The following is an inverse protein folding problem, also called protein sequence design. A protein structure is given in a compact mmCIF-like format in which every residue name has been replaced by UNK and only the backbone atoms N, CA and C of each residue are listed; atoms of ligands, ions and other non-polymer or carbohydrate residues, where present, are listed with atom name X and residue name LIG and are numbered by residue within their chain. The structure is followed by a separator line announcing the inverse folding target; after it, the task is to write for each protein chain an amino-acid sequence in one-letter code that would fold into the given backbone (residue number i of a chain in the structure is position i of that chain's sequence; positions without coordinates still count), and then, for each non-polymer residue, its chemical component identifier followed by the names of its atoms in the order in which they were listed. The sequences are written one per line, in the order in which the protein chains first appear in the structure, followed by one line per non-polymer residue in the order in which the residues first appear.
data_IF_219583393223
#
_entry.id   IF_219583393223
#
_cell.length_a   1.000
_cell.length_b   1.000
_cell.length_c   1.000
_cell.angle_alpha   90.00
_cell.angle_beta   90.00
_cell.angle_gamma   90.00
#
_symmetry.space_group_name_H-M   'P 1'
#
loop_
_entity.id
_entity.type
_entity.pdbx_description
1 polymer ?
#
# COMPACT_ATOMS: atom_id res chain seq x y z
N UNK A 1 -13.69 12.16 -3.10
CA UNK A 1 -13.39 12.04 -2.35
C UNK A 1 -11.91 11.50 -1.87
N UNK A 2 -10.84 12.32 -1.38
CA UNK A 2 -9.65 11.60 -1.40
C UNK A 2 -8.81 10.66 -0.05
N UNK A 3 -8.61 9.11 -0.91
CA UNK A 3 -7.95 8.42 -0.45
C UNK A 3 -6.65 7.68 -0.33
N UNK A 4 -5.93 7.75 1.49
CA UNK A 4 -4.62 7.80 1.28
C UNK A 4 -4.04 6.20 1.66
N UNK A 5 -3.46 5.14 0.76
CA UNK A 5 -3.15 4.05 1.32
C UNK A 5 -1.55 4.12 2.02
N UNK A 6 -1.39 3.69 3.01
CA UNK A 6 -0.10 3.51 3.88
C UNK A 6 0.34 2.23 4.06
N UNK A 7 1.52 1.90 3.41
CA UNK A 7 1.64 0.57 3.62
C UNK A 7 3.67 0.60 3.29
N UNK A 8 4.18 -0.47 4.53
CA UNK A 8 5.41 -0.35 4.82
C UNK A 8 6.23 -1.50 4.50
N UNK A 9 5.64 -2.88 4.26
CA UNK A 9 5.94 -4.29 3.58
C UNK A 9 5.42 -4.87 2.62
N UNK A 10 6.20 -5.41 2.14
CA UNK A 10 5.63 -6.48 1.17
C UNK A 10 4.32 -7.42 1.61
N UNK A 11 4.31 -8.31 3.07
CA UNK A 11 2.85 -8.68 3.27
C UNK A 11 2.28 -7.85 3.22
N UNK A 12 2.09 -6.37 3.54
CA UNK A 12 0.86 -5.62 4.12
C UNK A 12 0.43 -5.39 2.74
N UNK A 13 1.53 -4.88 1.64
CA UNK A 13 0.98 -4.82 0.17
C UNK A 13 0.29 -6.19 -0.27
N UNK A 14 0.17 -7.43 -0.02
CA UNK A 14 -0.37 -8.36 -0.32
C UNK A 14 -1.65 -8.41 0.23
N UNK A 15 -1.53 -8.69 1.60
CA UNK A 15 -2.86 -8.43 2.42
C UNK A 15 -4.52 -7.39 1.45
N UNK A 16 -3.22 -6.31 1.24
CA UNK A 16 -4.74 -5.17 1.29
C UNK A 16 -4.64 -5.15 -0.65
N UNK A 17 -4.05 -5.83 -1.41
CA UNK A 17 -4.34 -6.16 -2.60
C UNK A 17 -5.76 -6.10 -3.20
N UNK A 18 -6.69 -6.62 -2.92
CA UNK A 18 -7.72 -6.83 -2.68
C UNK A 18 -8.86 -5.28 -2.61
N UNK A 19 -8.48 -4.89 -1.25
CA UNK A 19 -8.88 -3.22 -1.00
C UNK A 19 -8.07 -2.53 -2.11
N UNK A 20 -7.31 -2.42 -2.15
CA UNK A 20 -6.42 -1.21 -3.29
C UNK A 20 -7.08 -1.41 -4.35
N UNK A 21 -7.86 -3.07 -4.99
CA UNK A 21 -7.87 -3.01 -6.30
C UNK A 21 -9.96 -2.32 -6.58
N UNK A 22 -10.20 -2.60 -5.12
CA UNK A 22 -12.06 -2.20 -4.85
C UNK A 22 -11.43 -0.73 -5.13
N UNK A 23 -10.75 -0.09 -4.46
CA UNK A 23 -10.56 1.29 -4.16
C UNK A 23 -10.37 2.40 -5.69
N UNK A 24 -9.39 1.27 -6.31
CA UNK A 24 -9.05 2.00 -7.40
C UNK A 24 -10.33 1.85 -8.90
N UNK A 25 -11.12 1.04 -8.34
CA UNK A 25 -12.40 0.58 -9.32
C UNK A 25 -13.71 1.90 -8.89
N UNK A 26 -13.43 2.22 -7.91
CA UNK A 26 -14.33 3.26 -6.97
C UNK A 26 -14.23 4.38 -7.42
N UNK A 27 -14.82 5.30 -8.07
CA UNK A 27 -14.21 6.63 -8.66
C UNK A 27 -13.72 7.62 -7.22
N UNK A 28 -12.59 7.41 -6.79
CA UNK A 28 -12.02 8.16 -5.93
C UNK A 28 -10.37 8.51 -6.25
N UNK A 29 -10.19 9.86 -5.85
CA UNK A 29 -8.60 10.06 -5.92
C UNK A 29 -7.73 9.23 -5.07
N UNK A 30 -7.22 8.06 -5.66
CA UNK A 30 -6.41 7.30 -4.60
C UNK A 30 -4.80 7.76 -4.76
N UNK A 31 -4.63 7.79 -3.48
CA UNK A 31 -2.76 8.11 -3.44
C UNK A 31 -2.41 6.86 -2.58
N UNK A 32 -1.25 6.25 -3.11
CA UNK A 32 -0.57 5.08 -2.69
C UNK A 32 0.37 5.22 -1.98
N UNK A 33 1.42 5.23 -0.86
CA UNK A 33 2.08 5.79 -0.48
C UNK A 33 3.56 4.55 0.67
N UNK A 34 4.13 4.13 -0.07
CA UNK A 34 5.38 3.02 0.46
C UNK A 34 6.27 3.86 1.50
N UNK A 35 6.33 3.34 2.86
CA UNK A 35 6.36 4.41 3.86
C UNK A 35 8.19 3.42 3.65
N UNK A 36 8.82 2.42 2.92
CA UNK A 36 10.19 1.75 2.85
C UNK A 36 10.55 0.91 3.77
N UNK A 37 9.27 0.86 4.83
CA UNK A 37 10.06 -0.28 5.71
C UNK A 37 10.72 -1.70 5.38
N UNK A 38 11.48 -1.46 4.31
CA UNK A 38 12.35 -3.20 4.10
C UNK A 38 13.40 -2.90 4.81
N UNK A 39 13.02 -3.25 6.17
CA UNK A 39 14.09 -3.89 7.22
C UNK A 39 14.23 -5.48 6.71
N UNK A 40 14.86 -5.17 5.84
CA UNK A 40 15.97 -6.46 5.29
C UNK A 40 17.30 -6.78 6.25
N UNK A 41 17.12 -7.47 7.02
CA UNK A 41 18.30 -8.18 8.27
C UNK A 41 19.77 -8.11 7.49
N UNK A 42 19.76 -8.60 6.13
CA UNK A 42 20.46 -9.16 5.05
C UNK A 42 21.24 -7.87 4.56
N UNK A 43 21.48 -6.63 4.62
CA UNK A 43 21.95 -5.44 3.88
C UNK A 43 22.58 -4.70 5.42
N UNK A 44 23.11 -5.38 6.31
CA UNK A 44 24.65 -5.01 7.31
C UNK A 44 25.50 -5.54 6.62
#
# INVERSE_FOLDING_TARGET
MKVMSIFGTRPEMIKMWATLKKLDELNFDHVMVHTGQNFTPELR
#
